data_IF_183298572831
#
_entry.id   IF_183298572831
#
_cell.length_a   1.000
_cell.length_b   1.000
_cell.length_c   1.000
_cell.angle_alpha   90.00
_cell.angle_beta   90.00
_cell.angle_gamma   90.00
#
_symmetry.space_group_name_H-M   'P 1'
#
loop_
_entity.id
_entity.type
_entity.pdbx_description
1 polymer ?
#
# COMPACT_ATOMS: atom_id res chain seq x y z
N UNK A 1 19.14 31.27 -0.24
CA UNK A 1 17.43 30.91 0.61
C UNK A 1 17.32 29.34 0.19
N UNK A 2 17.19 28.45 0.81
CA UNK A 2 17.31 27.04 0.88
C UNK A 2 15.85 26.93 0.63
N UNK A 3 15.91 26.40 -1.06
CA UNK A 3 14.30 26.10 -1.76
C UNK A 3 14.11 24.45 -1.84
N UNK A 4 14.39 23.93 -1.64
CA UNK A 4 14.17 23.17 -1.20
C UNK A 4 15.08 22.01 -0.38
N UNK A 5 14.32 20.90 0.59
CA UNK A 5 15.12 20.27 1.59
C UNK A 5 15.21 18.71 1.42
N UNK A 6 16.27 17.90 0.89
CA UNK A 6 16.06 16.43 0.58
C UNK A 6 16.27 16.18 1.49
N UNK A 7 15.56 14.76 1.84
CA UNK A 7 15.84 14.33 3.32
C UNK A 7 15.80 12.95 2.72
N UNK A 8 17.26 12.42 3.17
CA UNK A 8 17.86 10.84 3.14
C UNK A 8 18.18 10.15 4.18
N UNK A 9 17.07 9.55 3.99
CA UNK A 9 17.09 8.27 5.91
C UNK A 9 18.39 7.20 5.03
N UNK A 10 19.67 6.86 6.07
CA UNK A 10 20.61 6.13 5.58
C UNK A 10 20.97 4.72 6.68
N UNK A 11 20.77 3.84 6.31
CA UNK A 11 20.99 2.57 7.38
C UNK A 11 21.75 1.49 6.45
N UNK A 12 22.97 1.03 6.59
CA UNK A 12 23.95 0.21 5.87
C UNK A 12 23.83 0.67 3.96
N UNK A 13 23.71 1.66 3.69
CA UNK A 13 23.84 2.35 2.30
C UNK A 13 25.17 2.50 1.56
N UNK A 14 26.35 2.01 1.80
CA UNK A 14 27.72 2.27 1.28
C UNK A 14 27.86 1.81 0.06
N UNK A 15 27.01 1.30 -0.56
CA UNK A 15 27.39 0.82 -1.63
C UNK A 15 26.33 1.62 -2.77
N UNK A 16 25.67 2.74 -2.29
CA UNK A 16 24.72 3.58 -3.03
C UNK A 16 25.21 5.07 -2.99
N UNK A 17 25.36 5.26 -2.15
CA UNK A 17 25.60 6.79 -1.25
C UNK A 17 26.31 7.53 -2.59
N UNK A 18 27.48 7.08 -2.90
CA UNK A 18 28.18 8.31 -3.45
C UNK A 18 27.08 8.50 -5.12
N UNK A 19 27.02 7.14 -5.39
CA UNK A 19 25.84 7.44 -6.95
C UNK A 19 25.00 8.35 -6.34
N UNK A 20 23.99 8.44 -5.58
CA UNK A 20 22.85 8.55 -5.23
C UNK A 20 23.44 10.41 -5.16
N UNK A 21 24.14 10.31 -4.44
CA UNK A 21 24.94 12.19 -3.93
C UNK A 21 25.58 12.92 -5.40
N UNK A 22 25.88 12.05 -6.11
CA UNK A 22 26.35 12.45 -7.10
C UNK A 22 25.37 12.60 -8.38
N UNK A 23 24.20 11.61 -8.30
CA UNK A 23 23.25 12.27 -8.89
C UNK A 23 21.98 13.49 -8.59
N UNK A 24 21.99 13.48 -7.21
CA UNK A 24 21.09 14.87 -7.13
C UNK A 24 22.14 15.94 -7.30
N UNK A 25 23.83 16.18 -7.26
CA UNK A 25 24.42 17.02 -7.36
C UNK A 25 24.34 17.48 -9.20
N UNK A 26 23.76 16.98 -10.08
CA UNK A 26 23.29 17.06 -11.23
C UNK A 26 22.25 17.81 -11.95
N UNK A 27 21.09 18.26 -10.56
CA UNK A 27 20.28 18.31 -10.39
C UNK A 27 20.13 20.29 -11.12
N UNK A 28 19.56 21.23 -11.91
CA UNK A 28 19.39 22.24 -12.33
C UNK A 28 19.21 23.54 -11.14
N UNK A 29 18.55 22.87 -10.07
CA UNK A 29 17.78 23.84 -8.77
C UNK A 29 19.36 23.68 -7.78
N UNK A 30 19.72 24.55 -7.71
CA UNK A 30 20.95 25.03 -7.09
C UNK A 30 21.23 25.08 -5.29
N UNK A 31 19.82 25.28 -5.46
CA UNK A 31 19.36 26.24 -3.79
C UNK A 31 18.83 24.44 -2.90
N UNK A 32 19.48 23.97 -3.06
CA UNK A 32 19.18 23.32 -2.61
C UNK A 32 19.96 22.41 -1.28
N UNK A 33 19.77 21.60 0.02
CA UNK A 33 20.41 21.32 1.00
C UNK A 33 20.06 19.41 1.25
N UNK A 34 20.43 18.60 1.30
CA UNK A 34 20.65 17.08 1.30
C UNK A 34 20.97 17.29 2.79
N UNK A 35 19.75 16.38 3.14
CA UNK A 35 20.10 15.87 5.03
C UNK A 35 20.09 14.35 5.02
N UNK A 36 21.42 14.11 5.18
CA UNK A 36 21.61 12.67 5.29
C UNK A 36 21.21 12.27 6.69
N UNK A 37 20.21 11.67 6.82
CA UNK A 37 20.24 10.97 8.81
C UNK A 37 20.68 9.77 8.13
N UNK A 38 21.83 9.87 9.20
CA UNK A 38 22.21 8.51 9.18
C UNK A 38 21.90 7.91 10.16
N UNK A 39 21.23 6.23 10.15
CA UNK A 39 19.81 5.61 11.43
C UNK A 39 21.12 4.59 11.91
N UNK A 40 22.08 5.13 12.53
CA UNK A 40 23.34 3.49 12.91
C UNK A 40 23.29 3.01 11.82
N UNK A 41 23.91 3.12 11.20
CA UNK A 41 24.83 2.45 10.17
C UNK A 41 26.14 1.59 10.46
N UNK A 42 26.12 0.24 10.55
CA UNK A 42 27.13 -0.53 11.02
C UNK A 42 28.33 -0.46 10.12
N UNK A 43 27.61 -0.16 8.55
CA UNK A 43 28.88 0.20 7.31
C UNK A 43 29.82 1.15 7.25
N UNK A 44 30.70 1.07 6.46
CA UNK A 44 31.13 2.43 6.41
C UNK A 44 30.42 3.18 5.77
N UNK A 45 29.26 3.56 5.42
CA UNK A 45 27.94 5.04 4.97
C UNK A 45 28.56 5.81 5.34
N UNK A 46 28.66 6.16 7.13
CA UNK A 46 29.35 7.35 7.49
C UNK A 46 30.44 7.90 7.30
N UNK A 47 31.64 7.40 6.96
CA UNK A 47 32.86 7.33 6.30
C UNK A 47 32.42 8.40 5.45
N UNK A 48 31.36 7.84 4.46
CA UNK A 48 31.02 8.36 3.18
C UNK A 48 30.61 9.48 3.01
N UNK A 49 29.49 9.62 3.62
CA UNK A 49 29.14 10.61 3.95
C UNK A 49 29.71 12.20 4.55
N UNK A 50 30.59 11.73 5.41
CA UNK A 50 32.09 12.82 5.62
C UNK A 50 32.08 13.14 4.50
N UNK A 51 33.02 11.79 3.99
CA UNK A 51 33.71 12.65 2.81
C UNK A 51 32.80 13.33 1.16
N UNK A 52 31.82 12.93 1.17
CA UNK A 52 30.59 13.34 0.79
C UNK A 52 30.37 15.14 1.12
N UNK A 53 30.48 15.35 2.19
CA UNK A 53 30.17 16.56 2.92
C UNK A 53 31.17 17.10 3.01
N UNK A 54 32.54 16.47 2.76
CA UNK A 54 34.03 17.96 2.93
C UNK A 54 33.81 17.93 0.96
N UNK A 55 32.94 17.23 0.34
CA UNK A 55 33.32 17.41 -1.38
C UNK A 55 32.08 18.73 -1.92
N UNK A 56 30.91 18.19 -0.73
CA UNK A 56 29.63 19.04 -1.56
C UNK A 56 28.82 19.85 -0.16
N UNK A 57 28.99 21.07 -0.52
CA UNK A 57 28.52 21.97 1.07
C UNK A 57 26.82 21.87 0.98
N UNK A 58 26.39 21.26 0.14
CA UNK A 58 24.81 20.89 0.58
C UNK A 58 24.45 19.88 1.13
N UNK A 59 25.26 18.66 1.39
CA UNK A 59 25.13 17.72 2.35
C UNK A 59 25.24 18.07 3.94
N UNK A 60 24.27 18.13 4.47
CA UNK A 60 24.65 17.88 6.09
C UNK A 60 24.10 16.15 6.88
N UNK A 61 24.81 16.05 7.80
CA UNK A 61 24.76 15.00 8.18
C UNK A 61 24.18 15.25 9.61
N UNK A 62 22.98 14.02 9.74
CA UNK A 62 22.57 14.25 11.11
C UNK A 62 22.79 12.31 11.28
N UNK A 63 23.50 12.08 12.84
CA UNK A 63 23.27 10.95 13.24
C UNK A 63 22.71 10.77 14.54
N UNK A 64 21.81 9.14 14.23
CA UNK A 64 21.05 8.81 15.06
C UNK A 64 20.94 7.12 15.33
N UNK A 65 20.67 6.84 16.65
CA UNK A 65 20.37 5.48 16.81
C UNK A 65 19.38 4.97 15.74
N UNK A 66 19.71 3.50 15.84
CA UNK A 66 18.64 3.02 14.48
C UNK A 66 17.54 2.81 14.97
N UNK A 67 15.79 3.61 14.44
CA UNK A 67 14.75 3.60 14.99
C UNK A 67 13.81 3.34 13.42
N UNK A 68 15.01 3.09 12.47
CA UNK A 68 14.12 3.12 11.35
C UNK A 68 13.81 4.02 10.42
N UNK A 69 13.64 4.00 9.50
CA UNK A 69 13.22 4.82 7.86
C UNK A 69 12.31 6.22 8.23
N UNK A 70 11.18 5.72 9.08
CA UNK A 70 10.34 6.76 8.94
C UNK A 70 10.51 7.83 10.10
N UNK A 71 11.26 7.43 11.17
CA UNK A 71 12.01 8.41 12.36
C UNK A 71 12.91 8.83 11.79
N UNK A 72 13.97 8.20 10.98
CA UNK A 72 15.16 9.26 10.22
C UNK A 72 14.58 10.64 9.67
N UNK A 73 13.13 10.00 8.24
CA UNK A 73 12.88 11.31 7.73
C UNK A 73 12.52 12.38 8.47
N UNK A 74 11.95 11.99 9.92
CA UNK A 74 11.26 12.61 10.45
C UNK A 74 12.72 13.59 11.32
N UNK A 75 13.25 13.22 11.67
CA UNK A 75 14.30 13.99 12.41
C UNK A 75 15.33 14.85 11.08
N UNK A 76 14.94 14.15 9.52
CA UNK A 76 15.37 15.06 8.84
C UNK A 76 14.42 16.19 8.34
N UNK A 77 13.07 16.07 8.61
CA UNK A 77 11.97 16.72 8.57
C UNK A 77 12.17 18.23 9.58
N UNK A 78 12.43 17.52 10.87
CA UNK A 78 12.69 19.12 11.78
C UNK A 78 13.95 19.79 11.52
N UNK A 79 14.91 19.52 11.01
CA UNK A 79 16.32 20.35 10.82
C UNK A 79 16.28 20.48 9.59
N UNK A 80 15.22 20.44 8.56
CA UNK A 80 15.08 21.13 7.27
C UNK A 80 14.71 22.76 7.29
N UNK A 81 15.36 23.38 6.41
CA UNK A 81 14.89 25.07 6.54
C UNK A 81 14.65 25.55 4.91
N UNK A 82 14.07 24.50 4.08
CA UNK A 82 14.17 24.81 2.74
C UNK A 82 12.38 25.04 2.50
N UNK A 83 12.14 25.55 1.93
CA UNK A 83 10.74 26.21 1.50
C UNK A 83 9.83 25.05 1.58
N UNK A 84 10.16 24.26 0.42
CA UNK A 84 9.96 22.49 0.35
C UNK A 84 10.65 21.41 0.83
N UNK A 85 10.24 20.15 1.46
CA UNK A 85 10.50 19.30 1.53
C UNK A 85 10.84 18.12 0.64
N UNK A 86 11.59 17.03 0.17
CA UNK A 86 11.42 16.58 -0.89
C UNK A 86 12.28 15.27 0.02
N UNK A 87 11.66 13.72 -0.55
CA UNK A 87 12.76 12.30 -0.25
C UNK A 87 13.20 11.88 -1.53
N UNK A 88 14.79 11.49 -0.98
CA UNK A 88 15.56 10.29 -1.47
C UNK A 88 15.88 9.16 -1.12
N UNK A 89 15.48 7.74 -1.16
CA UNK A 89 15.94 6.97 -0.66
C UNK A 89 17.55 6.73 -1.03
N UNK A 90 18.91 6.25 -0.04
CA UNK A 90 19.88 6.08 -0.35
C UNK A 90 20.22 5.22 -1.12
N UNK A 91 19.65 4.40 -2.22
CA UNK A 91 19.52 3.42 -2.98
C UNK A 91 18.78 3.81 -4.12
N UNK A 92 18.15 5.28 -4.40
CA UNK A 92 17.56 5.73 -5.95
C UNK A 92 18.20 6.47 -6.13
N UNK A 93 17.20 7.27 -7.37
CA UNK A 93 18.11 8.49 -8.11
C UNK A 93 16.84 9.57 -8.06
N UNK A 94 17.26 10.73 -8.56
CA UNK A 94 16.16 11.39 -9.00
C UNK A 94 16.59 11.63 -10.82
N UNK A 95 15.11 11.54 -11.54
CA UNK A 95 15.51 11.14 -12.82
C UNK A 95 16.21 12.21 -14.02
N UNK A 96 15.00 13.13 -13.84
CA UNK A 96 15.35 14.72 -14.49
C UNK A 96 16.05 15.22 -13.73
N UNK A 97 16.95 15.99 -13.92
CA UNK A 97 17.97 16.64 -14.10
C UNK A 97 17.65 18.32 -13.63
N UNK A 98 16.16 18.14 -14.10
CA UNK A 98 15.40 19.62 -13.75
C UNK A 98 14.13 19.71 -12.93
N UNK A 99 13.79 18.29 -13.02
CA UNK A 99 12.80 18.04 -11.96
C UNK A 99 12.45 19.04 -11.09
N UNK A 100 13.43 18.72 -9.68
CA UNK A 100 13.65 19.76 -8.78
C UNK A 100 13.61 21.40 -8.82
N UNK A 101 13.29 21.72 -9.85
CA UNK A 101 13.84 23.30 -10.61
C UNK A 101 11.51 23.43 -11.18
N UNK A 102 11.67 22.89 -12.05
CA UNK A 102 10.42 22.73 -12.31
C UNK A 102 8.97 22.53 -11.59
N UNK A 103 9.57 21.55 -10.69
CA UNK A 103 8.54 21.40 -9.02
C UNK A 103 8.45 22.69 -8.33
N UNK A 104 9.51 23.37 -8.27
CA UNK A 104 9.51 24.31 -7.01
C UNK A 104 9.07 25.44 -7.79
N UNK A 105 9.13 25.84 -8.90
CA UNK A 105 9.05 27.20 -9.93
C UNK A 105 7.00 26.79 -9.69
N UNK A 106 6.78 26.04 -10.07
CA UNK A 106 5.25 25.54 -10.16
C UNK A 106 4.68 25.62 -8.77
N UNK A 107 5.20 25.16 -7.98
CA UNK A 107 4.81 25.50 -6.41
C UNK A 107 5.05 25.90 -5.58
N UNK A 108 6.10 27.40 -6.42
CA UNK A 108 6.22 28.42 -5.51
C UNK A 108 5.62 29.64 -6.27
N UNK A 109 5.16 29.55 -7.32
CA UNK A 109 4.33 30.31 -8.27
C UNK A 109 2.62 30.33 -7.57
N UNK A 110 2.58 28.95 -7.16
CA UNK A 110 0.92 28.86 -6.95
C UNK A 110 0.87 28.79 -5.29
N UNK A 111 1.89 29.28 -4.63
CA UNK A 111 1.98 28.56 -2.82
C UNK A 111 1.05 27.23 -2.70
N UNK A 112 2.13 26.20 -3.54
CA UNK A 112 1.39 24.97 -3.53
C UNK A 112 1.66 24.45 -1.90
N UNK A 113 0.52 23.46 -1.26
CA UNK A 113 1.13 22.64 -0.27
C UNK A 113 1.73 21.61 -0.81
N UNK A 114 1.37 21.21 -1.82
CA UNK A 114 2.06 20.01 -2.45
C UNK A 114 2.26 19.90 -4.03
N UNK A 115 3.26 19.38 -4.56
CA UNK A 115 3.39 19.42 -5.92
C UNK A 115 3.95 17.80 -5.83
N UNK A 116 2.84 17.11 -7.42
CA UNK A 116 3.57 16.12 -7.84
C UNK A 116 3.77 15.99 -8.90
N UNK A 117 4.93 14.58 -9.36
CA UNK A 117 5.30 14.61 -10.31
C UNK A 117 5.31 12.79 -10.71
N UNK A 118 5.95 12.79 -12.03
CA UNK A 118 5.74 10.89 -12.10
C UNK A 118 6.97 10.53 -11.38
N UNK A 119 7.02 8.93 -11.81
CA UNK A 119 8.39 8.47 -11.23
C UNK A 119 8.51 7.17 -12.35
N UNK A 120 9.70 6.86 -12.40
CA UNK A 120 10.12 5.15 -13.03
C UNK A 120 10.78 4.23 -12.16
N UNK A 121 10.42 3.19 -13.27
CA UNK A 121 11.52 2.24 -12.49
C UNK A 121 13.19 2.20 -12.61
N UNK A 122 13.96 1.62 -12.22
CA UNK A 122 15.25 1.83 -12.33
C UNK A 122 16.39 1.00 -12.25
N UNK A 123 16.92 0.37 -13.25
CA UNK A 123 17.90 -0.84 -12.66
C UNK A 123 18.67 -0.43 -11.45
N UNK A 124 19.27 -1.20 -11.25
CA UNK A 124 20.83 -1.23 -10.23
C UNK A 124 21.82 -0.01 -10.93
N UNK A 125 22.09 -0.58 -12.22
CA UNK A 125 22.69 0.92 -12.61
C UNK A 125 22.07 1.95 -13.38
N UNK A 126 20.95 1.88 -12.82
CA UNK A 126 20.32 2.96 -13.29
C UNK A 126 19.90 3.68 -14.29
N UNK A 127 19.61 2.49 -15.54
CA UNK A 127 18.97 2.78 -16.50
C UNK A 127 17.62 2.99 -16.41
N UNK A 128 16.49 3.55 -17.07
CA UNK A 128 15.56 3.06 -17.07
C UNK A 128 14.86 2.05 -17.79
N UNK A 129 13.68 1.67 -16.58
CA UNK A 129 13.10 0.18 -17.58
C UNK A 129 12.09 1.08 -17.78
N UNK A 130 11.70 0.43 -19.33
CA UNK A 130 10.72 1.14 -20.05
C UNK A 130 9.40 0.30 -19.84
N UNK A 131 9.13 -0.81 -18.91
CA UNK A 131 7.44 -1.49 -18.43
C UNK A 131 6.89 -1.11 -17.01
N UNK A 132 7.17 -0.07 -16.52
CA UNK A 132 6.15 0.73 -15.72
C UNK A 132 5.18 0.66 -16.20
N UNK A 133 4.10 -0.35 -15.42
CA UNK A 133 2.80 -0.26 -15.73
C UNK A 133 1.91 0.89 -14.89
N UNK A 134 1.86 2.19 -14.87
CA UNK A 134 1.10 2.92 -14.00
C UNK A 134 -0.63 2.60 -13.59
N UNK A 135 -1.26 2.19 -14.19
CA UNK A 135 -2.67 1.75 -14.04
C UNK A 135 -2.54 0.54 -13.61
N UNK A 136 -1.45 -0.50 -13.86
CA UNK A 136 -1.60 -2.01 -13.09
C UNK A 136 -1.49 -1.41 -11.44
N UNK A 137 -0.52 -0.43 -10.89
CA UNK A 137 -0.36 -0.01 -9.84
C UNK A 137 -0.84 0.41 -9.22
N UNK A 138 -2.45 1.66 -9.68
CA UNK A 138 -2.43 2.75 -9.27
C UNK A 138 -2.53 3.74 -8.96
N UNK A 139 -1.17 4.24 -9.39
CA UNK A 139 -0.35 5.43 -9.73
C UNK A 139 -0.91 6.36 -10.76
N UNK A 140 -0.85 7.52 -10.35
CA UNK A 140 -1.63 8.79 -11.39
C UNK A 140 0.37 8.74 -12.09
N UNK A 141 -0.17 8.45 -13.33
CA UNK A 141 0.68 9.69 -14.37
C UNK A 141 0.04 10.90 -14.88
N UNK A 142 1.25 11.81 -14.86
CA UNK A 142 0.95 13.45 -15.29
C UNK A 142 1.95 13.94 -16.51
N UNK A 143 0.62 13.66 -17.46
CA UNK A 143 0.61 13.89 -19.07
C UNK A 143 1.46 15.02 -19.28
N UNK A 144 0.50 16.36 -18.10
CA UNK A 144 0.74 17.98 -18.43
C UNK A 144 0.89 18.31 -17.07
N UNK A 145 1.23 19.35 -16.93
CA UNK A 145 1.10 20.81 -16.03
C UNK A 145 -0.61 20.90 -15.08
N UNK A 146 -0.80 20.78 -13.83
CA UNK A 146 -2.17 20.98 -14.12
C UNK A 146 -2.40 20.74 -12.50
N UNK A 147 -3.92 20.98 -12.16
CA UNK A 147 -4.31 21.07 -10.64
C UNK A 147 -5.07 19.69 -10.85
N UNK A 148 -5.14 19.20 -9.66
CA UNK A 148 -5.75 17.73 -9.38
C UNK A 148 -6.73 18.16 -7.93
N UNK A 149 -7.80 17.29 -7.76
CA UNK A 149 -8.44 17.05 -6.16
C UNK A 149 -7.41 16.20 -5.43
N UNK A 150 -7.41 15.78 -4.50
CA UNK A 150 -6.42 15.16 -3.53
C UNK A 150 -7.36 13.39 -3.77
N UNK A 151 -8.28 13.40 -4.03
CA UNK A 151 -9.03 12.20 -4.51
C UNK A 151 -8.58 11.68 -5.37
N UNK A 152 -8.42 12.77 -6.71
CA UNK A 152 -7.83 12.05 -7.78
C UNK A 152 -6.06 11.35 -8.01
N UNK A 153 -5.60 11.80 -6.74
CA UNK A 153 -4.00 11.43 -6.62
C UNK A 153 -4.40 9.40 -6.67
N UNK A 154 -5.20 9.08 -6.77
CA UNK A 154 -4.58 7.67 -6.11
C UNK A 154 -4.38 7.29 -4.76
N UNK A 155 -4.10 6.18 -4.80
CA UNK A 155 -3.38 5.35 -3.79
C UNK A 155 -2.19 5.89 -3.16
N UNK A 156 -2.13 6.02 -1.29
CA UNK A 156 -0.91 6.94 -1.18
C UNK A 156 0.72 5.88 -1.05
N UNK A 157 0.82 5.49 -1.71
CA UNK A 157 2.13 4.68 -2.07
C UNK A 157 3.16 5.44 -2.30
N UNK A 158 3.41 6.25 -3.07
CA UNK A 158 4.46 7.12 -3.65
C UNK A 158 4.79 8.52 -3.56
N UNK A 159 4.89 8.22 -1.87
CA UNK A 159 5.19 10.36 -1.23
C UNK A 159 6.31 10.83 -2.16
N UNK A 160 7.40 10.05 -2.10
CA UNK A 160 8.78 10.30 -2.36
C UNK A 160 8.68 10.99 -4.06
N UNK A 161 7.63 10.98 -4.40
CA UNK A 161 7.37 11.34 -6.44
C UNK A 161 6.85 12.99 -5.94
N UNK A 162 6.98 13.22 -4.49
CA UNK A 162 6.30 14.96 -4.50
C UNK A 162 7.36 15.88 -3.86
N UNK A 163 7.02 16.88 -4.01
CA UNK A 163 7.59 17.78 -2.92
C UNK A 163 6.13 18.81 -2.09
N UNK A 164 6.69 18.68 -0.93
CA UNK A 164 5.67 19.06 0.19
C UNK A 164 6.13 20.68 1.14
N UNK A 165 5.17 21.26 0.80
CA UNK A 165 5.67 22.54 1.33
C UNK A 165 5.73 22.29 3.35
N UNK A 166 6.73 23.33 3.63
CA UNK A 166 7.15 22.48 4.63
C UNK A 166 6.45 23.53 6.06
N UNK A 167 6.02 24.12 6.09
CA UNK A 167 5.05 25.07 6.55
C UNK A 167 3.76 24.50 6.77
N UNK A 168 3.24 23.59 5.58
CA UNK A 168 2.15 22.72 5.77
C UNK A 168 2.25 21.89 6.38
N UNK A 169 3.28 20.64 6.59
CA UNK A 169 3.52 20.21 7.19
C UNK A 169 4.08 20.42 8.48
N UNK A 170 4.34 21.30 9.12
CA UNK A 170 4.08 21.64 10.66
C UNK A 170 3.34 22.01 11.02
N UNK A 171 2.44 22.77 10.32
CA UNK A 171 1.09 23.41 10.27
C UNK A 171 -0.24 22.03 10.66
N UNK A 172 -0.18 21.34 10.44
CA UNK A 172 -0.86 19.93 10.42
C UNK A 172 -0.23 18.95 11.23
N UNK A 173 1.27 19.25 11.88
CA UNK A 173 1.99 18.28 12.61
C UNK A 173 2.13 16.86 11.87
N UNK A 174 2.05 16.82 10.10
CA UNK A 174 2.32 15.47 9.67
C UNK A 174 3.60 14.76 10.03
N UNK A 175 3.82 13.55 9.93
CA UNK A 175 4.74 13.14 10.40
C UNK A 175 5.08 11.54 10.02
N UNK A 176 6.01 10.77 9.60
CA UNK A 176 5.94 9.14 9.54
C UNK A 176 5.17 8.81 10.69
N UNK A 177 4.91 7.27 10.72
CA UNK A 177 4.96 6.87 12.29
C UNK A 177 5.87 5.80 12.26
N UNK A 178 5.66 5.95 13.60
CA UNK A 178 7.42 4.67 14.19
C UNK A 178 6.53 3.24 13.89
N UNK A 179 6.77 3.51 13.05
CA UNK A 179 6.41 1.89 12.16
C UNK A 179 7.73 1.55 11.64
N UNK A 180 8.05 0.03 11.65
CA UNK A 180 9.06 -0.65 11.14
C UNK A 180 9.69 -0.78 9.27
N UNK A 181 7.84 -1.13 9.19
CA UNK A 181 7.11 -1.06 7.38
C UNK A 181 5.56 -0.25 7.49
N UNK A 182 5.65 -0.10 6.33
CA UNK A 182 4.34 0.70 5.94
C UNK A 182 4.03 2.27 6.93
N UNK A 183 5.38 2.78 6.48
CA UNK A 183 5.01 4.45 7.27
C UNK A 183 4.22 5.56 5.97
N UNK A 184 5.08 5.29 5.18
CA UNK A 184 4.75 5.50 3.59
C UNK A 184 3.22 6.10 3.79
N UNK A 185 2.05 4.88 3.35
CA UNK A 185 1.00 5.04 3.34
C UNK A 185 0.29 5.89 3.65
N UNK A 186 0.55 5.59 5.57
CA UNK A 186 0.09 6.67 6.32
C UNK A 186 0.52 7.91 6.41
N UNK A 187 1.87 8.46 5.82
CA UNK A 187 2.40 9.59 6.02
C UNK A 187 1.62 9.97 5.04
N UNK A 188 1.45 9.52 3.76
CA UNK A 188 0.52 10.48 2.71
C UNK A 188 -0.62 10.47 3.12
N UNK A 189 -1.68 9.53 2.98
CA UNK A 189 -2.60 9.90 3.68
C UNK A 189 -2.93 10.89 4.79
N UNK A 190 -2.29 10.99 5.23
CA UNK A 190 -2.21 12.28 5.85
C UNK A 190 -2.13 13.81 5.53
N UNK A 191 -1.41 13.61 4.26
CA UNK A 191 -1.10 14.56 3.57
C UNK A 191 -2.61 14.92 2.54
N UNK A 192 -2.84 13.55 1.81
CA UNK A 192 -3.87 14.02 1.26
C UNK A 192 -5.58 14.37 1.41
N UNK A 193 -5.28 13.97 2.89
CA UNK A 193 -7.13 14.37 3.69
C UNK A 193 -6.76 15.67 4.14
N UNK A 194 -5.55 16.44 3.98
CA UNK A 194 -5.04 18.32 4.68
C UNK A 194 -5.26 18.77 3.50
N UNK A 195 -4.46 18.08 2.62
CA UNK A 195 -4.13 19.63 1.34
C UNK A 195 -5.72 20.06 0.35
N UNK A 196 -6.07 21.18 -0.11
CA UNK A 196 -7.05 21.29 -0.72
C UNK A 196 -7.36 20.81 -1.87
N UNK A 197 -6.11 21.07 -2.92
CA UNK A 197 -5.24 21.12 -4.22
C UNK A 197 -4.12 19.98 -4.65
N UNK A 198 -3.74 19.45 -5.27
CA UNK A 198 -2.49 19.23 -5.86
C UNK A 198 -2.13 19.66 -7.11
N UNK A 199 -0.72 20.54 -7.18
CA UNK A 199 -0.68 20.74 -8.63
C UNK A 199 0.55 19.81 -8.59
N UNK A 200 0.65 19.58 -10.18
CA UNK A 200 1.27 18.27 -10.66
C UNK A 200 2.28 19.14 -11.69
N UNK A 201 2.91 18.29 -12.26
CA UNK A 201 4.31 18.84 -13.12
C UNK A 201 4.72 17.64 -13.88
N UNK A 202 4.35 17.61 -15.48
CA UNK A 202 4.92 16.57 -16.49
C UNK A 202 6.21 16.61 -16.13
N UNK A 203 6.86 15.64 -15.12
CA UNK A 203 8.00 15.39 -15.57
C UNK A 203 8.57 14.61 -14.69
N UNK A 204 9.56 13.46 -14.98
CA UNK A 204 10.00 12.31 -13.90
C UNK A 204 10.83 12.45 -12.91
N UNK A 205 10.59 12.75 -11.75
CA UNK A 205 11.63 12.90 -10.62
C UNK A 205 11.59 11.72 -10.03
N UNK A 206 11.37 10.61 -9.54
CA UNK A 206 11.85 9.77 -8.69
C UNK A 206 12.21 9.01 -9.48
N UNK A 207 13.55 7.83 -9.32
CA UNK A 207 13.94 6.63 -10.37
C UNK A 207 13.98 5.74 -9.15
N UNK A 208 12.90 4.71 -8.80
CA UNK A 208 12.95 3.62 -7.77
C UNK A 208 13.84 2.45 -8.53
N UNK A 209 14.71 1.92 -7.75
CA UNK A 209 15.55 1.11 -7.67
C UNK A 209 14.74 -0.36 -7.78
N UNK A 210 14.30 -1.02 -8.27
CA UNK A 210 13.28 -2.18 -7.78
C UNK A 210 14.25 -3.48 -7.64
N UNK A 211 15.28 -3.68 -8.56
CA UNK A 211 16.34 -4.43 -8.26
C UNK A 211 16.74 -5.10 -7.09
N UNK A 212 16.85 -4.25 -6.09
CA UNK A 212 17.41 -4.31 -4.84
C UNK A 212 16.21 -5.35 -3.85
N UNK A 213 15.08 -5.73 -4.43
CA UNK A 213 13.96 -6.64 -3.57
C UNK A 213 13.85 -6.11 -2.20
N UNK A 214 13.52 -4.52 -2.47
CA UNK A 214 12.91 -3.80 -0.99
C UNK A 214 11.07 -3.45 -1.16
N UNK A 215 10.53 -3.46 -0.61
CA UNK A 215 9.09 -3.12 -0.33
C UNK A 215 8.68 -4.12 -0.29
N UNK A 216 6.87 -3.68 -0.61
CA UNK A 216 6.09 -5.13 -0.25
C UNK A 216 5.68 -6.42 -0.99
N UNK A 217 6.72 -6.12 -1.58
CA UNK A 217 7.19 -8.04 -2.42
C UNK A 217 8.09 -8.54 -1.39
N UNK A 218 9.16 -7.91 -0.47
CA UNK A 218 10.03 -8.85 0.69
C UNK A 218 9.08 -9.62 1.24
N UNK A 219 9.41 -11.64 1.56
CA UNK A 219 8.83 -11.89 2.75
C UNK A 219 9.57 -11.28 3.50
N UNK A 220 8.46 -10.93 4.74
CA UNK A 220 8.34 -10.55 6.11
C UNK A 220 8.19 -11.50 7.00
N UNK A 221 9.48 -11.96 7.66
CA UNK A 221 9.91 -13.42 8.50
C UNK A 221 9.15 -12.87 9.64
N UNK A 222 9.29 -11.60 10.29
CA UNK A 222 9.47 -10.85 11.79
C UNK A 222 8.35 -10.70 12.03
N UNK A 223 7.81 -11.20 13.26
CA UNK A 223 6.35 -10.55 13.67
C UNK A 223 6.39 -9.19 14.22
N UNK A 224 6.85 -8.71 14.20
CA UNK A 224 7.04 -7.26 14.32
C UNK A 224 6.81 -6.40 13.59
N UNK A 225 7.62 -6.49 12.27
CA UNK A 225 7.35 -6.16 10.69
C UNK A 225 5.92 -7.00 10.14
N UNK A 226 5.34 -7.71 10.32
CA UNK A 226 4.43 -8.07 9.85
C UNK A 226 3.38 -7.47 10.70
N UNK A 227 2.82 -7.26 12.05
CA UNK A 227 2.33 -6.52 13.22
C UNK A 227 1.94 -5.03 12.41
N UNK A 228 3.47 -4.55 12.45
CA UNK A 228 3.72 -2.82 12.00
C UNK A 228 2.91 -3.20 10.15
N UNK A 229 3.53 -3.84 9.99
CA UNK A 229 3.14 -3.96 7.88
C UNK A 229 1.11 -3.62 7.78
N UNK A 230 0.41 -4.57 9.29
CA UNK A 230 -0.79 -4.63 9.53
C UNK A 230 -1.75 -3.15 10.14
N UNK A 231 -0.73 -3.07 10.77
CA UNK A 231 -1.04 -1.80 11.60
C UNK A 231 -1.74 -0.18 10.57
N UNK A 232 -0.25 -0.44 9.79
CA UNK A 232 -0.39 0.93 8.82
C UNK A 232 -1.83 0.71 7.76
N UNK A 233 -2.32 -0.52 7.17
CA UNK A 233 -3.69 -0.31 6.77
C UNK A 233 -4.81 0.58 7.82
N UNK A 234 -4.85 -0.37 8.74
CA UNK A 234 -6.05 0.43 9.74
C UNK A 234 -5.34 1.68 9.71
N UNK A 235 -4.52 2.34 10.11
CA UNK A 235 -4.26 3.48 10.04
C UNK A 235 -4.57 4.45 8.96
N UNK A 236 -3.94 3.78 7.82
CA UNK A 236 -4.64 4.43 6.81
C UNK A 236 -5.88 4.39 6.19
N UNK A 237 -6.82 3.27 6.61
CA UNK A 237 -7.98 2.91 6.81
C UNK A 237 -8.73 4.32 7.23
N UNK A 238 -8.33 4.04 8.44
CA UNK A 238 -9.03 5.23 9.48
C UNK A 238 -8.55 6.59 9.58
N UNK A 239 -7.82 7.13 8.55
CA UNK A 239 -7.65 8.65 7.88
C UNK A 239 -8.31 8.66 6.86
N UNK A 240 -8.25 8.01 6.08
CA UNK A 240 -8.82 8.16 4.92
C UNK A 240 -10.91 7.52 4.84
N UNK A 241 -11.48 7.55 5.60
CA UNK A 241 -12.56 6.89 5.85
C UNK A 241 -12.71 8.36 6.90
N UNK A 242 -12.43 8.61 8.10
CA UNK A 242 -12.72 9.90 8.68
C UNK A 242 -12.53 10.91 7.87
N UNK A 243 -12.00 11.15 6.45
CA UNK A 243 -12.22 12.24 5.83
C UNK A 243 -13.07 12.37 4.60
N UNK A 244 -13.61 10.87 4.67
CA UNK A 244 -14.60 10.61 3.76
C UNK A 244 -13.99 10.44 2.12
N UNK A 245 -12.85 10.31 2.36
CA UNK A 245 -11.87 9.69 1.29
C UNK A 245 -12.56 8.18 0.30
N UNK A 246 -13.72 7.74 0.26
CA UNK A 246 -14.50 6.58 -0.05
C UNK A 246 -13.74 5.97 -0.88
N UNK A 247 -13.73 6.12 -2.02
CA UNK A 247 -12.82 5.41 -3.14
C UNK A 247 -11.50 5.32 -2.99
N UNK A 248 -10.49 6.10 -2.39
CA UNK A 248 -9.63 6.34 -2.14
C UNK A 248 -8.98 4.92 -1.19
N UNK A 249 -9.77 4.42 -0.07
CA UNK A 249 -10.08 3.57 1.05
C UNK A 249 -10.96 2.35 0.57
N UNK A 250 -11.23 2.45 -0.46
CA UNK A 250 -12.06 1.29 -0.90
C UNK A 250 -10.93 0.63 -1.98
N UNK A 251 -10.13 1.39 -2.31
CA UNK A 251 -8.96 0.87 -3.44
C UNK A 251 -8.22 0.29 -2.40
N UNK A 252 -7.64 1.00 -1.29
CA UNK A 252 -6.52 0.97 -0.33
C UNK A 252 -7.05 -0.96 0.51
N UNK A 253 -7.59 -0.73 0.34
CA UNK A 253 -8.84 -1.92 1.23
C UNK A 253 -8.84 -3.60 0.31
N UNK A 254 -8.45 -2.76 -0.93
CA UNK A 254 -8.76 -4.16 -1.94
C UNK A 254 -6.98 -4.63 -1.82
N UNK A 255 -6.32 -3.18 -1.88
CA UNK A 255 -4.49 -3.95 -2.00
C UNK A 255 -4.47 -4.74 -0.42
N UNK A 256 -4.96 -4.77 0.67
CA UNK A 256 -4.63 -5.56 2.03
C UNK A 256 -5.05 -7.06 1.24
N UNK A 257 -6.09 -7.39 0.21
CA UNK A 257 -6.67 -8.49 0.17
C UNK A 257 -5.97 -9.25 -0.81
N UNK A 258 -5.16 -7.97 -1.94
CA UNK A 258 -4.48 -8.89 -2.68
C UNK A 258 -3.27 -9.05 -2.46
N UNK A 259 -2.68 -8.37 -1.07
CA UNK A 259 -1.57 -8.80 -0.61
C UNK A 259 -1.49 -10.19 0.01
N UNK A 260 -3.00 -10.32 0.82
CA UNK A 260 -3.03 -11.62 1.62
C UNK A 260 -3.05 -12.61 0.66
N UNK A 261 -3.71 -12.29 -0.50
CA UNK A 261 -3.60 -13.61 -1.19
C UNK A 261 -2.56 -14.14 -2.34
N UNK A 262 -1.22 -13.13 -1.99
CA UNK A 262 -0.08 -13.34 -2.87
C UNK A 262 0.27 -14.67 -1.95
N UNK A 263 1.34 -15.29 -3.35
CA UNK A 263 2.19 -17.11 -2.39
C UNK A 263 2.52 -16.87 -1.77
N UNK A 264 3.32 -16.24 -1.26
CA UNK A 264 4.12 -15.82 0.07
C UNK A 264 3.48 -16.11 1.30
N UNK A 265 1.88 -15.56 1.25
CA UNK A 265 1.47 -14.76 2.44
C UNK A 265 -0.08 -15.66 2.70
N UNK A 266 -0.04 -16.63 1.35
CA UNK A 266 -1.78 -17.05 1.52
C UNK A 266 -2.19 -18.20 2.47
N UNK A 267 -0.44 -18.77 3.09
CA UNK A 267 -0.61 -19.71 3.69
C UNK A 267 0.79 -19.33 4.88
N UNK A 268 0.41 -17.91 5.52
CA UNK A 268 1.19 -17.71 6.78
C UNK A 268 0.32 -17.42 7.48
N UNK A 269 0.12 -18.53 8.43
CA UNK A 269 -1.00 -18.25 9.84
C UNK A 269 -0.58 -17.38 10.24
N UNK A 270 0.95 -17.17 10.96
CA UNK A 270 0.74 -15.71 11.66
C UNK A 270 0.18 -14.20 11.26
N UNK A 271 0.46 -14.12 10.11
CA UNK A 271 -0.17 -13.21 9.38
C UNK A 271 -1.64 -12.67 9.48
N UNK A 272 -2.46 -14.04 9.49
CA UNK A 272 -3.57 -13.72 9.25
C UNK A 272 -3.65 -14.12 10.93
N UNK A 273 -3.06 -14.37 11.78
CA UNK A 273 -3.13 -14.34 13.58
C UNK A 273 -3.10 -12.56 14.17
N UNK A 274 -2.51 -12.29 12.85
CA UNK A 274 -1.85 -11.37 13.33
C UNK A 274 -3.41 -9.64 12.51
N UNK A 275 -4.01 -9.89 11.41
CA UNK A 275 -5.08 -9.43 10.66
C UNK A 275 -6.05 -9.78 11.90
N UNK A 276 -6.36 -10.80 11.94
CA UNK A 276 -7.86 -11.09 12.89
C UNK A 276 -7.95 -10.01 14.03
N UNK A 277 -6.31 -10.36 15.32
CA UNK A 277 -5.87 -9.52 16.12
C UNK A 277 -6.53 -8.30 15.73
N UNK A 278 -6.16 -7.62 14.96
CA UNK A 278 -5.74 -6.14 14.47
C UNK A 278 -7.51 -5.45 14.25
N UNK A 279 -7.97 -6.65 13.50
CA UNK A 279 -9.31 -5.62 12.62
C UNK A 279 -10.53 -6.39 13.27
N UNK A 280 -10.42 -7.49 14.35
CA UNK A 280 -11.52 -7.97 14.96
C UNK A 280 -12.36 -7.12 16.36
N UNK A 281 -11.86 -5.85 16.72
CA UNK A 281 -12.56 -5.25 17.80
C UNK A 281 -12.96 -4.73 17.01
N UNK A 282 -12.89 -3.83 15.32
CA UNK A 282 -13.18 -2.86 14.49
C UNK A 282 -14.59 -3.25 13.12
N UNK A 283 -14.61 -4.37 13.40
CA UNK A 283 -14.96 -5.40 11.86
C UNK A 283 -16.17 -4.24 11.49
N UNK A 284 -17.22 -3.62 12.05
CA UNK A 284 -18.25 -3.26 11.58
C UNK A 284 -17.92 -1.74 10.46
N UNK A 285 -16.69 -1.05 10.73
CA UNK A 285 -16.90 0.03 10.51
C UNK A 285 -15.59 0.65 9.57
N UNK A 286 -14.22 -0.79 9.20
CA UNK A 286 -13.76 -0.43 8.35
C UNK A 286 -14.11 -0.69 6.93
N UNK A 287 -14.95 -2.17 6.96
CA UNK A 287 -15.82 -2.54 5.48
C UNK A 287 -16.87 -2.46 5.71
N UNK A 288 -17.61 -1.62 5.69
CA UNK A 288 -19.09 -1.17 5.43
C UNK A 288 -19.74 -0.86 4.41
N UNK A 289 -18.18 -0.48 3.21
CA UNK A 289 -18.42 -0.08 2.45
C UNK A 289 -17.63 -0.79 1.11
N UNK A 290 -17.10 -2.12 1.52
CA UNK A 290 -16.27 -2.75 0.48
C UNK A 290 -17.45 -3.90 0.64
N UNK A 291 -17.57 -4.77 -0.05
CA UNK A 291 -18.18 -6.13 -0.13
C UNK A 291 -17.75 -6.67 0.76
N UNK A 292 -17.71 -6.12 1.90
CA UNK A 292 -17.42 -6.60 3.84
C UNK A 292 -17.20 -8.41 3.28
N UNK A 293 -18.43 -9.11 3.00
CA UNK A 293 -18.53 -10.46 3.49
C UNK A 293 -17.32 -10.80 2.26
N UNK A 294 -17.03 -9.97 1.39
CA UNK A 294 -16.04 -10.63 0.44
C UNK A 294 -14.48 -10.82 1.04
N UNK A 295 -14.48 -9.95 1.79
CA UNK A 295 -12.76 -9.59 2.47
C UNK A 295 -13.12 -10.48 3.34
N UNK A 296 -14.33 -10.51 4.37
CA UNK A 296 -13.97 -11.42 5.52
C UNK A 296 -14.07 -13.06 5.04
N UNK A 297 -14.88 -13.27 4.19
CA UNK A 297 -14.61 -14.56 3.38
C UNK A 297 -13.13 -14.70 3.02
N UNK A 298 -12.45 -14.06 2.41
CA UNK A 298 -11.42 -14.07 2.16
C UNK A 298 -10.04 -14.30 3.39
N UNK A 299 -10.22 -13.41 3.96
CA UNK A 299 -9.24 -13.71 5.20
C UNK A 299 -9.84 -15.17 6.10
N UNK A 300 -11.12 -15.34 6.03
CA UNK A 300 -11.58 -16.97 6.94
C UNK A 300 -11.12 -17.75 5.62
N UNK A 301 -11.15 -17.62 4.37
CA UNK A 301 -10.60 -19.25 3.69
C UNK A 301 -9.27 -19.41 4.37
N UNK A 302 -8.54 -18.94 4.28
CA UNK A 302 -6.99 -18.91 4.91
C UNK A 302 -6.86 -19.35 6.17
N UNK A 303 -7.91 -19.44 7.17
CA UNK A 303 -7.88 -20.12 8.47
C UNK A 303 -9.08 -20.96 9.02
N UNK A 304 -9.11 -22.52 8.41
CA UNK A 304 -9.81 -23.23 8.16
C UNK A 304 -10.35 -23.58 9.54
N UNK A 305 -9.73 -23.35 10.40
CA UNK A 305 -9.99 -23.63 11.98
C UNK A 305 -10.54 -22.83 12.78
N UNK A 306 -10.83 -21.75 12.05
CA UNK A 306 -11.72 -20.81 13.51
C UNK A 306 -13.32 -21.29 12.99
N UNK A 307 -14.09 -21.71 13.78
CA UNK A 307 -15.67 -22.32 14.31
C UNK A 307 -16.20 -20.87 13.80
N UNK A 308 -15.99 -19.86 14.47
CA UNK A 308 -16.93 -18.46 14.44
C UNK A 308 -17.14 -18.03 12.34
N UNK A 309 -15.90 -18.10 12.22
CA UNK A 309 -16.01 -17.23 10.77
C UNK A 309 -16.79 -18.53 9.64
N UNK A 310 -16.84 -19.65 10.49
CA UNK A 310 -18.40 -20.38 9.74
C UNK A 310 -19.62 -20.25 9.99
N UNK A 311 -19.32 -19.62 11.45
CA UNK A 311 -20.53 -18.99 12.06
C UNK A 311 -21.42 -17.96 11.31
N UNK A 312 -20.32 -16.99 10.96
CA UNK A 312 -20.75 -15.91 10.23
C UNK A 312 -20.72 -15.97 8.68
N UNK A 313 -20.24 -16.53 8.12
CA UNK A 313 -20.59 -17.08 6.30
C UNK A 313 -22.02 -18.12 6.47
N UNK A 314 -22.42 -18.61 7.13
CA UNK A 314 -23.95 -19.57 7.24
C UNK A 314 -24.55 -18.06 7.46
N UNK A 315 -24.58 -17.21 8.52
CA UNK A 315 -25.66 -16.50 8.90
C UNK A 315 -25.58 -15.10 7.52
N UNK A 316 -24.15 -14.80 7.15
CA UNK A 316 -23.98 -13.65 5.97
C UNK A 316 -25.07 -14.64 5.21
N UNK A 317 -25.04 -15.39 4.63
CA UNK A 317 -25.40 -16.24 3.10
C UNK A 317 -26.85 -16.51 3.46
N UNK A 318 -27.12 -16.99 4.87
CA UNK A 318 -28.71 -16.95 4.66
C UNK A 318 -28.97 -15.32 4.90
N UNK A 319 -28.44 -14.48 5.57
CA UNK A 319 -29.31 -13.25 5.46
C UNK A 319 -29.51 -12.62 4.32
N UNK A 320 -28.16 -12.93 3.21
CA UNK A 320 -28.41 -12.68 1.70
C UNK A 320 -29.57 -13.21 1.15
N UNK A 321 -29.72 -14.81 1.76
CA UNK A 321 -30.70 -15.41 0.84
C UNK A 321 -32.07 -15.01 1.34
N UNK A 322 -32.21 -14.50 2.77
CA UNK A 322 -33.81 -14.00 3.10
C UNK A 322 -33.91 -12.38 2.82
N UNK A 323 -32.66 -11.63 2.88
CA UNK A 323 -33.04 -10.31 1.87
C UNK A 323 -33.18 -10.27 0.76
N UNK A 324 -33.23 -11.47 0.22
CA UNK A 324 -33.91 -11.31 -1.10
C UNK A 324 -35.25 -11.87 -1.88
N UNK A 325 -36.06 -11.01 -1.84
CA UNK A 325 -37.33 -11.33 -2.09
C UNK A 325 -37.74 -12.99 -3.01
N UNK A 326 -37.84 -13.90 -2.78
CA UNK A 326 -37.76 -15.15 -3.45
C UNK A 326 -37.90 -15.15 -4.93
N UNK A 327 -38.25 -14.38 -5.43
CA UNK A 327 -38.66 -14.36 -6.76
C UNK A 327 -37.96 -13.52 -7.75
N UNK A 328 -36.61 -13.51 -6.74
CA UNK A 328 -35.31 -12.32 -7.98
C UNK A 328 -33.72 -12.70 -6.68
N UNK A 329 -33.96 -13.58 -6.68
CA UNK A 329 -32.47 -13.72 -6.64
C UNK A 329 -31.41 -13.61 -7.28
N UNK A 330 -30.32 -12.57 -7.22
CA UNK A 330 -29.04 -12.51 -7.72
C UNK A 330 -28.27 -13.11 -7.08
N UNK A 331 -28.00 -14.41 -7.08
CA UNK A 331 -26.85 -14.88 -6.00
C UNK A 331 -25.69 -14.44 -6.45
N UNK A 332 -24.87 -13.23 -5.86
CA UNK A 332 -23.23 -12.89 -5.97
C UNK A 332 -22.60 -14.20 -6.52
N UNK A 333 -22.06 -14.35 -7.97
CA UNK A 333 -21.38 -15.31 -8.29
C UNK A 333 -20.23 -15.77 -7.73
N UNK A 334 -19.27 -14.66 -7.20
CA UNK A 334 -18.33 -14.62 -6.46
C UNK A 334 -18.12 -14.97 -5.05
N UNK A 335 -19.35 -14.60 -4.32
CA UNK A 335 -20.01 -14.93 -3.05
C UNK A 335 -20.04 -16.69 -2.95
N UNK A 336 -20.39 -16.91 -4.07
CA UNK A 336 -21.06 -18.80 -3.81
C UNK A 336 -19.98 -19.25 -4.43
N UNK A 337 -19.17 -18.49 -5.06
CA UNK A 337 -17.67 -19.30 -5.67
C UNK A 337 -16.51 -19.67 -4.34
N UNK A 338 -16.67 -19.03 -3.48
CA UNK A 338 -15.90 -18.53 -2.47
C UNK A 338 -17.10 -19.68 -1.27
N UNK A 339 -17.86 -19.99 -1.25
CA UNK A 339 -18.72 -20.88 -0.19
C UNK A 339 -18.23 -22.28 -0.70
N UNK A 340 -18.37 -22.45 -2.37
CA UNK A 340 -17.69 -23.28 -2.83
C UNK A 340 -16.25 -24.15 -2.33
N UNK A 341 -15.25 -23.13 -2.32
CA UNK A 341 -13.91 -23.11 -2.05
C UNK A 341 -13.89 -23.59 -0.51
N UNK A 342 -14.74 -22.68 0.35
CA UNK A 342 -14.56 -23.26 1.77
C UNK A 342 -15.19 -24.67 1.92
N UNK A 343 -16.03 -25.00 1.61
CA UNK A 343 -16.61 -26.05 1.75
C UNK A 343 -16.04 -27.50 1.40
N UNK A 344 -14.66 -26.64 -0.03
CA UNK A 344 -14.11 -27.73 -0.31
C UNK A 344 -12.54 -28.05 0.87
N UNK A 345 -12.07 -26.92 1.11
CA UNK A 345 -11.08 -26.47 2.05
C UNK A 345 -11.05 -27.28 3.15
N UNK A 346 -12.27 -27.39 3.81
CA UNK A 346 -12.37 -27.86 4.87
C UNK A 346 -12.60 -29.70 5.32
N UNK A 347 -12.28 -30.59 4.67
CA UNK A 347 -12.49 -31.81 4.84
C UNK A 347 -13.79 -32.12 5.15
N UNK A 348 -15.01 -31.13 5.29
CA UNK A 348 -15.92 -31.33 5.75
C UNK A 348 -16.92 -32.37 4.47
N UNK A 349 -17.43 -33.33 5.26
CA UNK A 349 -18.55 -34.00 4.73
C UNK A 349 -19.52 -32.99 4.69
N UNK A 350 -20.47 -32.88 3.58
CA UNK A 350 -21.61 -31.82 3.89
C UNK A 350 -22.64 -33.43 4.09
N UNK A 351 -22.12 -34.09 4.57
CA UNK A 351 -23.13 -35.17 4.95
C UNK A 351 -23.67 -35.75 6.21
N UNK A 352 -22.29 -34.44 6.81
CA UNK A 352 -22.52 -34.93 8.66
C UNK A 352 -23.06 -33.84 9.66
N UNK A 353 -23.21 -32.49 8.57
CA UNK A 353 -24.13 -31.53 9.13
C UNK A 353 -25.16 -31.41 8.99
N UNK A 354 -26.37 -31.33 9.25
CA UNK A 354 -27.67 -31.35 8.96
C UNK A 354 -27.94 -29.61 8.54
N UNK A 355 -27.44 -28.91 8.83
CA UNK A 355 -27.30 -27.22 8.67
C UNK A 355 -26.97 -26.97 7.07
N UNK A 356 -25.78 -27.85 6.71
CA UNK A 356 -25.14 -27.42 5.59
C UNK A 356 -25.71 -28.20 4.55
N UNK A 357 -26.71 -29.68 5.10
CA UNK A 357 -27.36 -30.32 4.06
C UNK A 357 -28.62 -29.25 3.30
N UNK A 358 -29.46 -28.89 4.69
CA UNK A 358 -30.32 -28.23 4.79
C UNK A 358 -30.33 -26.95 3.58
N UNK A 359 -29.14 -26.13 4.32
CA UNK A 359 -28.53 -24.83 2.95
C UNK A 359 -28.04 -25.09 1.88
N UNK A 360 -27.80 -26.48 0.99
CA UNK A 360 -27.15 -27.20 0.28
C UNK A 360 -28.79 -27.22 -0.53
N UNK A 361 -29.32 -27.97 0.05
CA UNK A 361 -30.78 -28.06 -0.25
C UNK A 361 -31.65 -27.20 -0.95
N UNK A 362 -31.93 -26.22 -0.22
CA UNK A 362 -32.77 -24.75 -0.23
C UNK A 362 -31.76 -24.13 -1.59
N UNK A 363 -30.58 -24.03 -1.33
CA UNK A 363 -29.98 -23.59 -2.94
C UNK A 363 -30.03 -24.58 -4.31
N UNK A 364 -30.20 -26.05 -4.07
CA UNK A 364 -30.06 -26.72 -5.17
C UNK A 364 -31.47 -26.70 -5.65
N UNK A 365 -32.77 -26.33 -4.76
CA UNK A 365 -34.42 -26.33 -5.20
C UNK A 365 -34.27 -25.26 -5.22
N UNK A 366 -34.09 -23.73 -5.06
CA UNK A 366 -34.37 -22.35 -5.60
C UNK A 366 -34.74 -22.31 -6.95
N UNK A 367 -35.48 -21.93 -6.95
CA UNK A 367 -36.19 -21.36 -8.62
C UNK A 367 -35.02 -20.50 -9.55
N UNK A 368 -34.22 -19.50 -8.80
CA UNK A 368 -33.20 -19.18 -9.18
C UNK A 368 -31.29 -19.66 -9.54
N UNK A 369 -31.84 -20.97 -8.49
CA UNK A 369 -30.60 -22.25 -8.99
C UNK A 369 -30.60 -22.37 -10.38
N UNK A 370 -31.92 -22.62 -10.72
CA UNK A 370 -32.29 -23.23 -11.82
C UNK A 370 -32.50 -22.47 -12.84
N UNK A 371 -32.32 -21.03 -13.13
CA UNK A 371 -33.09 -20.26 -13.64
C UNK A 371 -31.65 -19.17 -13.94
N UNK A 372 -30.98 -18.65 -13.64
CA UNK A 372 -30.23 -17.56 -13.27
C UNK A 372 -28.97 -18.24 -13.76
N UNK A 373 -28.38 -19.35 -13.74
CA UNK A 373 -26.48 -19.90 -14.23
C UNK A 373 -26.56 -20.04 -15.95
N UNK A 374 -26.04 -19.31 -16.58
CA UNK A 374 -26.23 -19.46 -17.88
C UNK A 374 -24.99 -20.33 -18.31
N UNK A 375 -24.38 -20.66 -17.72
CA UNK A 375 -23.54 -21.80 -17.46
C UNK A 375 -24.30 -23.07 -16.57
N UNK A 376 -24.47 -23.66 -17.55
CA UNK A 376 -24.96 -25.40 -16.28
C UNK A 376 -23.85 -25.55 -15.92
N UNK A 377 -23.73 -25.32 -14.39
CA UNK A 377 -22.71 -26.27 -13.79
C UNK A 377 -24.10 -27.50 -13.32
N UNK A 378 -23.73 -27.87 -14.03
CA UNK A 378 -24.25 -29.82 -14.41
C UNK A 378 -23.67 -30.46 -12.92
N UNK A 379 -24.35 -30.93 -12.24
CA UNK A 379 -23.58 -32.46 -10.70
C UNK A 379 -22.68 -32.27 -11.25
N UNK A 380 -21.89 -32.50 -12.45
CA UNK A 380 -20.34 -33.73 -12.48
C UNK A 380 -19.45 -32.06 -12.97
N UNK A 381 -19.82 -31.19 -12.89
CA UNK A 381 -18.74 -29.99 -12.98
C UNK A 381 -18.95 -29.26 -11.60
N UNK A 382 -19.78 -29.73 -10.56
CA UNK A 382 -19.46 -28.82 -9.52
C UNK A 382 -18.58 -30.26 -8.78
N UNK A 383 -18.88 -31.81 -9.07
CA UNK A 383 -18.00 -32.52 -8.61
C UNK A 383 -16.18 -32.53 -9.53
N UNK A 384 -16.40 -32.49 -10.89
CA UNK A 384 -14.81 -31.76 -11.42
C UNK A 384 -14.74 -31.17 -10.81
N UNK A 385 -14.58 -30.42 -10.22
CA UNK A 385 -14.78 -28.77 -9.22
C UNK A 385 -13.85 -29.51 -8.12
N UNK A 386 -14.87 -29.81 -7.13
CA UNK A 386 -14.33 -30.68 -6.11
C UNK A 386 -12.98 -31.37 -5.94
N UNK A 387 -13.21 -32.34 -7.20
CA UNK A 387 -12.12 -33.76 -7.30
C UNK A 387 -10.78 -32.93 -7.60
N UNK A 388 -10.57 -31.62 -8.19
CA UNK A 388 -9.98 -31.12 -9.06
C UNK A 388 -9.12 -30.21 -7.83
N UNK A 389 -10.09 -29.33 -6.78
CA UNK A 389 -9.37 -28.85 -5.54
C UNK A 389 -9.18 -29.82 -4.92
N UNK A 390 -9.34 -30.94 -4.53
CA UNK A 390 -8.94 -32.03 -3.45
C UNK A 390 -7.77 -32.51 -3.79
N UNK A 391 -7.38 -32.60 -5.20
CA UNK A 391 -6.06 -33.01 -5.93
C UNK A 391 -4.99 -32.04 -5.86
N UNK A 392 -5.09 -30.78 -5.62
CA UNK A 392 -4.31 -29.69 -5.49
C UNK A 392 -3.79 -29.57 -3.91
N UNK A 393 -4.82 -30.04 -2.81
CA UNK A 393 -4.67 -29.43 -1.92
C UNK A 393 -4.29 -30.76 -0.82
N UNK A 394 -3.42 -31.83 -1.60
CA UNK A 394 -3.03 -33.02 -1.36
C UNK A 394 -1.74 -33.08 -1.83
#
# INVERSE_FOLDING_TARGET
MVKISVIMPVYNGEKYLEKTCLNLSKQTLTDIELICVNDGSTDNSLNILEKLADKYDFIKIINQENQGSGVARNNGIENAIGEYIAFLDADDIYVDVDALEKMYEYGSKHDADMVGANQKRVSIDGNLEDNFNYKQKNYTYFSDYGVISPQEYGIPWAFYKNIFKRSFLNKHNITFPNLKRGQDPVFLAEVLTKVNQIYVVCTDLYGYNYALGGGANSKVNDYNKKLDYMNHYKMTFKILDDAHFTEISNSYKKQLITYLKLKNNRNDKELFEIVHKIFEDDNKTYFENVDEEIIYLELCLVNPENKDVYTFLIESVKSQLYSMNINNIQINPVIFKKYLEVLSATNYSPSTNPEMCQLRDEIENSNSWKCTLPIRLTKNMTIKVLKKIKNKVL
#
